data_IF_216364287914
#
_entry.id   IF_216364287914
#
_cell.length_a   1.000
_cell.length_b   1.000
_cell.length_c   1.000
_cell.angle_alpha   90.00
_cell.angle_beta   90.00
_cell.angle_gamma   90.00
#
_symmetry.space_group_name_H-M   'P 1'
#
loop_
_entity.id
_entity.type
_entity.pdbx_description
1 polymer ?
#
# COMPACT_ATOMS: atom_id res chain seq x y z
N UNK A 1 -8.60 -9.02 -13.58
CA UNK A 1 -8.44 -7.16 -13.58
C UNK A 1 -6.66 -7.81 -13.17
N UNK A 2 -6.25 -7.02 -13.66
CA UNK A 2 -4.56 -7.21 -12.90
C UNK A 2 -4.40 -5.53 -11.65
N UNK A 3 -3.77 -6.49 -10.74
CA UNK A 3 -4.16 -5.71 -9.56
C UNK A 3 -2.40 -5.59 -9.11
N UNK A 4 -2.15 -4.60 -8.92
CA UNK A 4 -0.88 -4.55 -8.10
C UNK A 4 -1.17 -4.27 -6.41
N UNK A 5 -0.54 -4.96 -5.93
CA UNK A 5 -0.60 -4.67 -4.21
C UNK A 5 1.24 -4.67 -3.47
N UNK A 6 1.08 -3.55 -2.77
CA UNK A 6 2.33 -3.05 -1.55
C UNK A 6 1.83 -3.49 -0.87
N UNK A 7 2.98 -4.12 0.23
CA UNK A 7 2.30 -4.62 1.77
C UNK A 7 1.43 -6.12 1.42
N UNK A 8 1.37 -6.81 0.45
CA UNK A 8 0.54 -7.86 0.43
C UNK A 8 0.94 -9.15 1.28
N UNK A 9 2.16 -9.38 1.96
CA UNK A 9 2.64 -10.39 3.07
C UNK A 9 2.05 -10.10 4.34
N UNK A 10 1.56 -8.38 4.08
CA UNK A 10 0.98 -7.79 6.20
C UNK A 10 0.09 -8.50 6.48
N UNK A 11 -0.43 -8.03 7.53
CA UNK A 11 -1.76 -9.04 7.95
C UNK A 11 -3.07 -8.54 7.03
N UNK A 12 -3.45 -7.37 6.69
CA UNK A 12 -4.79 -6.65 5.85
C UNK A 12 -4.35 -6.89 4.52
N UNK A 13 -2.80 -7.04 4.35
CA UNK A 13 -2.46 -7.81 2.56
C UNK A 13 -2.88 -9.01 2.00
N UNK A 14 -2.38 -9.87 3.28
CA UNK A 14 -2.33 -11.46 2.78
C UNK A 14 -3.85 -12.09 2.31
N UNK A 15 -4.90 -11.44 3.82
CA UNK A 15 -6.45 -11.56 3.46
C UNK A 15 -6.86 -11.03 2.34
N UNK A 16 -6.83 -9.48 1.85
CA UNK A 16 -7.29 -9.27 0.14
C UNK A 16 -6.40 -9.81 -0.58
N UNK A 17 -5.30 -10.17 -0.88
CA UNK A 17 -4.89 -10.96 -1.93
C UNK A 17 -5.52 -12.14 -2.09
N UNK A 18 -5.42 -13.08 -1.21
CA UNK A 18 -6.39 -14.30 -1.59
C UNK A 18 -7.78 -13.49 -1.70
N UNK A 19 -8.45 -13.21 -0.92
CA UNK A 19 -9.71 -12.56 -1.98
C UNK A 19 -9.72 -11.86 -3.01
N UNK A 20 -8.99 -11.32 -3.84
CA UNK A 20 -8.85 -11.17 -5.22
C UNK A 20 -8.08 -12.36 -5.98
N UNK A 21 -7.37 -13.03 -5.81
CA UNK A 21 -7.71 -13.99 -6.30
C UNK A 21 -8.77 -15.40 -6.27
N UNK A 22 -9.60 -15.41 -5.16
CA UNK A 22 -10.54 -15.94 -5.27
C UNK A 22 -11.95 -15.45 -5.95
N UNK A 23 -11.87 -14.31 -6.26
CA UNK A 23 -12.58 -13.28 -7.51
C UNK A 23 -11.87 -13.13 -8.58
N UNK A 24 -11.33 -14.44 -8.79
CA UNK A 24 -10.51 -14.39 -10.27
C UNK A 24 -9.67 -12.89 -10.85
N UNK A 25 -8.59 -12.35 -9.69
CA UNK A 25 -8.27 -11.34 -10.21
C UNK A 25 -6.54 -11.62 -10.78
N UNK A 26 -5.82 -11.17 -11.27
CA UNK A 26 -4.36 -11.36 -11.43
C UNK A 26 -3.83 -10.50 -10.46
N UNK A 27 -3.20 -11.13 -9.41
CA UNK A 27 -2.44 -10.58 -8.53
C UNK A 27 -1.17 -10.10 -8.38
N UNK A 28 -0.66 -8.99 -8.71
CA UNK A 28 0.92 -8.76 -8.74
C UNK A 28 1.35 -8.16 -7.21
N UNK A 29 2.27 -8.70 -6.22
CA UNK A 29 2.55 -8.06 -5.29
C UNK A 29 4.30 -7.89 -4.85
N UNK A 30 4.26 -6.02 -4.95
CA UNK A 30 5.43 -5.32 -4.93
C UNK A 30 5.79 -5.54 -3.05
N UNK A 31 7.16 -6.73 -3.08
CA UNK A 31 7.62 -6.85 -1.89
C UNK A 31 9.42 -7.17 -2.03
N UNK A 32 9.76 -7.07 -0.43
CA UNK A 32 11.07 -6.70 -0.22
C UNK A 32 11.60 -8.31 -0.11
N UNK A 33 10.31 -9.52 0.05
CA UNK A 33 10.54 -10.94 0.47
C UNK A 33 9.75 -11.90 -0.40
N UNK A 34 10.20 -11.27 -1.82
CA UNK A 34 9.25 -12.69 -3.03
C UNK A 34 9.33 -14.22 -1.92
N UNK A 35 10.08 -14.47 -1.45
CA UNK A 35 10.06 -16.03 -0.86
C UNK A 35 9.31 -16.50 -0.11
N UNK A 36 8.68 -15.14 0.68
CA UNK A 36 7.35 -15.25 1.36
C UNK A 36 6.23 -15.58 0.90
N UNK A 37 6.11 -15.05 -0.50
CA UNK A 37 4.49 -15.25 -1.07
C UNK A 37 4.62 -16.60 -1.56
N UNK A 38 3.03 -16.85 -1.76
CA UNK A 38 2.54 -18.37 -1.84
C UNK A 38 2.39 -18.54 -3.66
N UNK A 39 2.82 -19.64 -4.27
CA UNK A 39 3.28 -19.53 -5.78
C UNK A 39 2.16 -19.06 -6.21
N UNK A 40 0.98 -18.85 -5.71
CA UNK A 40 -0.54 -18.59 -6.48
C UNK A 40 -0.29 -16.93 -6.83
N UNK A 41 0.31 -16.37 -5.97
CA UNK A 41 0.42 -15.21 -6.21
C UNK A 41 2.09 -14.69 -7.33
N UNK A 42 1.85 -13.75 -8.31
CA UNK A 42 3.05 -12.84 -8.85
C UNK A 42 3.60 -12.22 -7.87
N UNK A 43 5.09 -11.59 -7.77
CA UNK A 43 5.66 -10.92 -6.82
C UNK A 43 6.98 -10.24 -7.54
N UNK A 44 7.20 -8.98 -7.42
CA UNK A 44 8.14 -8.44 -7.63
C UNK A 44 9.12 -7.59 -6.86
N UNK A 45 10.29 -7.31 -6.51
CA UNK A 45 10.99 -6.36 -5.69
C UNK A 45 11.08 -4.87 -6.32
N UNK A 46 11.06 -4.71 -7.28
CA UNK A 46 11.02 -3.58 -7.86
C UNK A 46 10.24 -3.36 -9.61
N UNK A 47 9.86 -1.98 -9.46
CA UNK A 47 8.77 -1.54 -10.44
C UNK A 47 9.12 -1.93 -11.43
N UNK A 48 10.50 -1.57 -11.86
CA UNK A 48 11.53 -1.83 -12.98
C UNK A 48 11.21 -3.48 -13.77
N UNK A 49 11.33 -4.42 -13.07
CA UNK A 49 10.68 -5.73 -13.16
C UNK A 49 9.32 -5.85 -14.13
N UNK A 50 8.28 -5.17 -14.11
CA UNK A 50 7.26 -4.53 -15.00
C UNK A 50 7.25 -4.66 -16.45
N UNK A 51 6.90 -5.30 -17.19
CA UNK A 51 6.70 -5.43 -18.88
C UNK A 51 5.80 -4.14 -19.14
N UNK A 52 6.73 -3.60 -20.05
CA UNK A 52 5.42 -2.66 -20.60
C UNK A 52 4.07 -2.70 -21.12
N UNK A 53 4.00 -3.91 -21.53
CA UNK A 53 2.78 -4.77 -22.10
C UNK A 53 1.93 -4.59 -20.93
N UNK A 54 2.05 -4.73 -19.35
CA UNK A 54 1.73 -5.08 -18.51
C UNK A 54 0.74 -3.96 -17.82
N UNK A 55 -0.24 -3.72 -18.11
CA UNK A 55 -1.29 -2.47 -17.94
C UNK A 55 -1.72 -3.33 -16.12
N UNK A 56 -1.77 -2.57 -15.75
CA UNK A 56 -2.48 -2.71 -14.31
C UNK A 56 -3.93 -1.27 -14.49
N UNK A 57 -4.73 -2.21 -13.86
CA UNK A 57 -6.23 -1.70 -13.68
C UNK A 57 -6.52 -1.07 -12.04
N UNK A 58 -5.80 -1.36 -11.20
CA UNK A 58 -5.96 -1.09 -10.10
C UNK A 58 -4.12 -1.07 -9.20
N UNK A 59 -3.89 0.00 -8.40
CA UNK A 59 -2.41 -0.46 -7.70
C UNK A 59 -3.53 -0.14 -5.59
N UNK A 60 -2.94 -0.82 -5.30
CA UNK A 60 -3.74 -0.79 -3.66
C UNK A 60 -2.09 -1.03 -2.61
N UNK A 61 -1.83 0.52 -2.34
CA UNK A 61 -0.47 0.56 -1.55
C UNK A 61 -1.02 0.26 0.17
N UNK A 62 -0.60 -0.65 0.67
CA UNK A 62 -0.55 -1.03 2.00
C UNK A 62 0.72 -1.29 2.63
N UNK A 63 2.10 -1.08 1.65
CA UNK A 63 3.29 -0.76 2.02
C UNK A 63 2.96 0.18 3.20
N UNK A 64 4.07 -0.09 4.42
CA UNK A 64 4.73 0.79 5.72
C UNK A 64 4.79 0.06 6.75
N UNK A 65 5.99 0.55 6.98
CA UNK A 65 6.51 0.57 8.64
C UNK A 65 5.45 0.06 9.56
N UNK A 66 5.55 -0.76 10.46
CA UNK A 66 4.64 -1.28 11.69
C UNK A 66 4.46 -0.24 12.61
N UNK A 67 3.54 0.51 12.86
CA UNK A 67 3.37 1.51 14.26
C UNK A 67 3.46 0.51 15.56
N UNK A 68 3.27 -0.47 15.67
CA UNK A 68 3.23 -1.35 16.79
C UNK A 68 4.59 -2.05 16.88
N UNK A 69 4.60 -2.59 18.35
CA UNK A 69 5.90 -3.50 18.73
C UNK A 69 7.41 -2.92 18.93
N UNK A 70 7.16 -1.63 18.48
CA UNK A 70 8.81 -0.82 18.51
C UNK A 70 8.64 0.74 19.52
N UNK A 71 9.73 0.85 19.98
CA UNK A 71 9.85 1.91 21.51
C UNK A 71 9.65 3.30 20.24
N UNK A 72 8.89 3.86 20.52
CA UNK A 72 8.56 5.07 19.79
C UNK A 72 10.13 6.16 19.92
N UNK A 73 10.78 6.70 19.20
CA UNK A 73 11.90 7.09 18.65
C UNK A 73 11.73 8.28 17.48
N UNK A 74 12.46 9.29 17.43
CA UNK A 74 12.52 10.17 17.00
C UNK A 74 12.93 9.40 15.42
N UNK A 75 13.89 7.95 15.20
CA UNK A 75 14.08 7.51 14.55
C UNK A 75 13.35 6.67 14.05
N UNK A 76 12.20 6.17 14.60
CA UNK A 76 11.07 5.13 14.36
C UNK A 76 10.03 6.17 13.82
N UNK A 77 9.93 6.99 14.35
CA UNK A 77 9.00 8.15 14.04
C UNK A 77 9.12 8.36 12.37
N UNK A 78 10.36 8.77 12.05
CA UNK A 78 10.75 9.08 10.60
C UNK A 78 10.96 7.81 9.72
N UNK A 79 11.44 6.68 10.53
CA UNK A 79 10.64 5.12 9.67
C UNK A 79 9.35 5.14 9.02
N UNK A 80 8.68 5.24 10.08
CA UNK A 80 7.12 5.16 10.03
C UNK A 80 6.67 6.32 8.51
N UNK A 81 6.95 7.35 9.11
CA UNK A 81 6.98 8.34 7.68
C UNK A 81 7.47 7.85 6.42
N UNK A 82 8.42 7.98 6.56
CA UNK A 82 9.13 7.05 5.24
C UNK A 82 8.94 6.10 4.55
N UNK A 83 9.10 5.17 5.56
CA UNK A 83 8.25 4.37 4.74
C UNK A 83 6.83 4.53 3.94
N UNK A 84 6.29 5.37 4.12
CA UNK A 84 4.81 5.56 3.49
C UNK A 84 4.73 6.08 2.71
N UNK A 85 6.01 7.36 2.72
CA UNK A 85 5.93 8.52 1.69
C UNK A 85 6.86 8.14 0.59
N UNK A 86 8.03 7.59 0.50
CA UNK A 86 8.85 6.55 -0.54
C UNK A 86 7.82 5.66 -1.17
N UNK A 87 7.49 5.09 -0.80
CA UNK A 87 6.82 4.13 -1.23
C UNK A 87 5.53 4.40 -2.49
N UNK A 88 4.57 5.87 -1.92
CA UNK A 88 3.53 6.31 -2.46
C UNK A 88 4.80 7.05 -3.47
N UNK A 89 5.50 7.41 -3.33
CA UNK A 89 6.20 8.40 -4.16
C UNK A 89 6.40 7.48 -5.12
N UNK A 90 7.39 6.52 -5.14
CA UNK A 90 7.91 5.73 -6.09
C UNK A 90 6.57 5.31 -7.10
N UNK A 91 5.99 4.43 -6.10
CA UNK A 91 4.37 4.30 -7.26
C UNK A 91 4.06 4.93 -8.34
N UNK A 92 3.87 6.48 -7.60
CA UNK A 92 3.45 7.47 -8.19
C UNK A 92 4.31 7.98 -9.73
N UNK A 93 5.72 7.91 -8.99
CA UNK A 93 6.79 8.68 -10.29
C UNK A 93 6.12 7.64 -11.05
N UNK A 94 6.58 6.33 -10.98
CA UNK A 94 6.47 5.17 -11.68
C UNK A 94 5.68 5.14 -13.18
N UNK A 95 4.28 5.18 -12.71
CA UNK A 95 3.16 5.43 -12.76
C UNK A 95 3.00 6.45 -14.01
N UNK A 96 3.50 7.44 -13.67
CA UNK A 96 3.64 8.76 -14.39
C UNK A 96 4.31 8.84 -15.81
N UNK A 97 5.42 7.90 -16.28
CA UNK A 97 6.13 7.44 -16.97
C UNK A 97 5.02 6.78 -18.48
N UNK A 98 3.86 6.25 -17.66
CA UNK A 98 3.43 5.25 -18.51
C UNK A 98 2.90 5.49 -19.35
N UNK A 99 2.37 4.93 -20.30
CA UNK A 99 1.48 5.53 -21.31
C UNK A 99 -0.08 4.82 -20.78
N UNK A 100 0.07 3.51 -20.61
CA UNK A 100 -1.69 3.14 -19.77
C UNK A 100 -1.29 3.47 -18.10
N UNK A 101 -2.02 4.36 -17.57
CA UNK A 101 -2.20 4.43 -16.36
C UNK A 101 -3.34 3.71 -15.47
N UNK A 102 -2.95 3.60 -14.63
CA UNK A 102 -4.41 2.44 -13.22
C UNK A 102 -5.04 3.17 -13.45
N UNK A 103 -7.20 3.02 -13.45
CA UNK A 103 -8.06 4.02 -13.27
C UNK A 103 -7.98 4.38 -11.77
N UNK A 104 -7.37 3.69 -10.68
CA UNK A 104 -7.36 3.17 -9.59
C UNK A 104 -6.59 3.09 -8.43
N UNK A 105 -6.14 4.38 -7.76
CA UNK A 105 -4.94 4.20 -6.84
C UNK A 105 -6.12 4.03 -4.83
N UNK A 106 -5.56 3.15 -4.35
CA UNK A 106 -6.16 3.08 -3.22
C UNK A 106 -4.45 3.24 -2.24
N UNK A 107 -5.11 4.15 -1.08
CA UNK A 107 -3.13 4.21 -0.10
C UNK A 107 -4.39 3.76 1.29
N UNK A 108 -3.48 2.93 1.86
CA UNK A 108 -3.76 2.80 2.94
C UNK A 108 -3.49 4.17 4.29
N UNK A 109 -4.56 4.43 4.50
CA UNK A 109 -4.32 5.32 5.68
C UNK A 109 -5.20 5.07 7.09
N UNK A 110 -5.38 5.66 8.13
CA UNK A 110 -5.86 5.94 9.53
C UNK A 110 -6.38 7.10 9.92
N UNK A 111 -7.30 6.37 11.01
CA UNK A 111 -8.12 7.73 11.38
C UNK A 111 -7.61 8.86 12.64
N UNK A 112 -6.17 7.94 12.67
CA UNK A 112 -5.25 9.18 13.69
C UNK A 112 -5.07 10.59 12.97
N UNK A 113 -5.52 10.57 11.25
CA UNK A 113 -5.47 11.97 10.74
C UNK A 113 -6.04 13.06 11.48
N UNK A 114 -6.97 12.52 12.28
CA UNK A 114 -7.89 13.48 12.93
C UNK A 114 -7.69 13.77 14.84
N UNK A 115 -6.39 13.23 15.02
CA UNK A 115 -6.13 13.09 16.34
C UNK A 115 -7.30 12.87 17.30
N UNK A 116 -6.15 13.06 18.53
CA UNK A 116 -6.99 12.60 19.89
C UNK A 116 -8.18 13.37 20.11
N UNK A 117 -9.66 13.35 19.92
CA UNK A 117 -10.30 14.43 20.51
C UNK A 117 -10.79 13.67 22.33
N UNK A 118 -11.19 14.68 23.18
CA UNK A 118 -12.04 14.06 24.50
C UNK A 118 -12.96 14.77 24.31
N UNK A 119 -13.89 15.29 23.34
CA UNK A 119 -14.99 16.19 23.43
C UNK A 119 -16.18 15.70 22.91
N UNK A 120 -16.30 13.91 22.66
CA UNK A 120 -16.91 12.67 22.10
C UNK A 120 -17.80 13.68 20.84
N UNK A 121 -16.70 14.54 20.08
CA UNK A 121 -17.64 14.81 18.80
C UNK A 121 -17.64 13.46 17.77
N UNK A 122 -18.25 14.15 16.44
CA UNK A 122 -18.45 13.01 15.45
C UNK A 122 -17.83 13.23 14.90
N UNK A 123 -16.76 12.53 13.57
CA UNK A 123 -15.68 12.83 13.07
C UNK A 123 -16.62 11.85 11.73
N UNK A 124 -16.37 12.84 10.48
CA UNK A 124 -16.68 12.39 9.55
C UNK A 124 -15.02 12.69 8.20
N UNK A 125 -15.48 12.40 6.89
CA UNK A 125 -14.55 13.34 6.04
C UNK A 125 -14.49 14.07 5.44
N UNK A 126 -14.92 15.03 6.44
CA UNK A 126 -14.66 16.61 5.53
C UNK A 126 -14.48 17.29 7.32
N UNK A 127 -14.39 16.28 8.41
CA UNK A 127 -13.19 17.24 9.63
C UNK A 127 -11.92 17.87 9.29
N UNK A 128 -11.62 18.27 10.17
CA UNK A 128 -10.25 18.88 9.66
C UNK A 128 -9.65 17.92 10.61
N UNK A 129 -8.13 17.51 9.77
CA UNK A 129 -6.95 17.17 10.56
C UNK A 129 -6.21 17.75 11.17
N UNK A 130 -5.35 17.13 12.07
CA UNK A 130 -4.45 17.40 12.97
C UNK A 130 -2.44 16.98 12.69
N UNK A 131 -2.97 16.74 11.56
CA UNK A 131 -1.46 15.99 11.26
C UNK A 131 -0.80 17.28 10.34
#
# INVERSE_FOLDING_TARGET
MNVLVTGGTGFIGSALCRRLLEDKHDVTVLTRHPDTIKASLKSIVELEQLKDELVFNSVINLAGEPIANKRWSDKQKQRIVNSRLETTQKLISYFKTREHKPKLFISGSAIGYYGIDESNDSFDESASGDD
#
